data_IF_129036594329
#
_entry.id   IF_129036594329
#
_cell.length_a   1.000
_cell.length_b   1.000
_cell.length_c   1.000
_cell.angle_alpha   90.00
_cell.angle_beta   90.00
_cell.angle_gamma   90.00
#
_symmetry.space_group_name_H-M   'P 1'
#
loop_
_entity.id
_entity.type
_entity.pdbx_description
1 polymer ?
#
# COMPACT_ATOMS: atom_id res chain seq x y z
N UNK A 1 -32.77 52.61 48.28
CA UNK A 1 -33.64 52.98 47.22
C UNK A 1 -32.16 53.94 46.69
N UNK A 2 -32.55 53.85 45.25
CA UNK A 2 -31.81 55.01 44.54
C UNK A 2 -30.39 55.33 44.82
N UNK A 3 -29.29 55.74 43.56
CA UNK A 3 -29.68 55.63 41.91
C UNK A 3 -28.01 55.75 41.39
N UNK A 4 -28.06 55.54 40.19
CA UNK A 4 -27.05 55.88 39.07
C UNK A 4 -26.15 55.08 39.39
N UNK A 5 -25.64 54.23 38.37
CA UNK A 5 -25.33 54.35 37.22
C UNK A 5 -23.97 55.15 36.85
N UNK A 6 -23.46 53.61 35.76
CA UNK A 6 -22.59 54.01 34.71
C UNK A 6 -21.56 55.18 34.47
N UNK A 7 -19.80 54.73 34.75
CA UNK A 7 -18.84 55.72 34.07
C UNK A 7 -17.67 54.88 34.84
N UNK A 8 -17.28 53.69 34.21
CA UNK A 8 -16.16 52.78 34.47
C UNK A 8 -15.68 52.28 33.19
N UNK A 9 -16.28 52.20 32.30
CA UNK A 9 -15.95 51.53 30.68
C UNK A 9 -15.54 52.72 29.80
N UNK A 10 -14.47 52.60 29.47
CA UNK A 10 -13.80 53.47 28.25
C UNK A 10 -12.57 54.32 29.08
N UNK A 11 -11.52 53.98 29.42
CA UNK A 11 -10.70 55.04 29.17
C UNK A 11 -8.67 53.97 29.32
N UNK A 12 -8.82 52.87 28.50
CA UNK A 12 -7.38 52.40 28.42
C UNK A 12 -7.52 51.39 26.71
N UNK A 13 -7.26 53.14 26.08
CA UNK A 13 -6.76 52.53 25.07
C UNK A 13 -5.43 51.76 24.49
N UNK A 14 -5.58 51.17 23.95
CA UNK A 14 -4.95 50.68 22.83
C UNK A 14 -3.63 51.52 22.79
N UNK A 15 -2.70 50.66 23.39
CA UNK A 15 -0.95 50.25 23.19
C UNK A 15 -0.67 48.87 23.66
N UNK A 16 -0.99 48.18 22.85
CA UNK A 16 -0.82 46.65 23.79
C UNK A 16 0.31 46.19 22.48
N UNK A 17 1.13 46.53 21.93
CA UNK A 17 2.18 46.00 20.20
C UNK A 17 1.69 45.02 20.59
N UNK A 18 1.29 44.05 19.30
CA UNK A 18 1.68 42.71 19.46
C UNK A 18 2.88 42.69 19.31
N UNK A 19 4.07 42.28 19.74
CA UNK A 19 5.46 41.94 19.94
C UNK A 19 4.73 40.68 18.45
N UNK A 20 4.92 40.41 17.56
CA UNK A 20 5.01 39.65 16.83
C UNK A 20 6.36 39.38 16.53
N UNK A 21 6.72 38.06 17.65
CA UNK A 21 8.16 37.63 17.02
C UNK A 21 8.19 37.38 16.18
N UNK A 22 8.85 38.12 15.28
CA UNK A 22 9.67 37.43 13.97
C UNK A 22 10.34 36.66 14.76
N UNK A 23 10.18 35.55 14.36
CA UNK A 23 10.82 34.17 14.47
C UNK A 23 11.74 34.50 13.23
N UNK A 24 13.24 35.07 13.51
CA UNK A 24 14.22 34.49 12.48
C UNK A 24 14.08 33.51 12.42
N UNK A 25 13.77 32.61 11.79
CA UNK A 25 13.96 31.15 10.42
C UNK A 25 15.85 31.70 10.43
N UNK A 26 16.82 30.66 11.24
CA UNK A 26 17.71 30.30 11.03
C UNK A 26 17.61 29.95 9.59
N UNK A 27 18.65 30.82 8.96
CA UNK A 27 18.73 30.34 7.25
C UNK A 27 19.26 28.83 7.40
N UNK A 28 18.80 27.93 7.14
CA UNK A 28 19.17 27.11 6.66
C UNK A 28 20.86 26.76 6.89
N UNK A 29 21.69 26.12 7.83
CA UNK A 29 23.41 26.09 7.55
C UNK A 29 23.46 25.30 6.33
N UNK A 30 23.65 26.17 4.96
CA UNK A 30 24.00 25.40 3.73
C UNK A 30 25.18 24.29 4.41
N UNK A 31 24.49 23.41 4.30
CA UNK A 31 25.87 21.86 4.58
C UNK A 31 26.62 21.91 3.44
N UNK A 32 28.24 21.92 3.78
CA UNK A 32 29.03 22.21 2.86
C UNK A 32 29.84 20.99 2.70
N UNK A 33 30.33 20.60 1.89
CA UNK A 33 30.82 19.14 1.28
C UNK A 33 32.23 19.47 0.49
N UNK A 34 33.30 19.39 1.60
CA UNK A 34 34.57 19.67 0.73
C UNK A 34 35.08 17.97 0.10
N UNK A 35 35.27 18.34 -1.23
CA UNK A 35 36.08 16.99 -1.89
C UNK A 35 37.52 17.02 -2.51
N UNK A 36 38.41 16.24 -1.74
CA UNK A 36 39.64 16.52 -1.66
C UNK A 36 40.62 16.07 -3.14
N UNK A 37 40.85 16.79 -4.01
CA UNK A 37 41.78 16.34 -4.92
C UNK A 37 43.16 16.11 -4.61
N UNK A 38 43.54 14.80 -4.58
CA UNK A 38 45.07 14.81 -4.43
C UNK A 38 46.30 14.38 -5.58
N UNK A 39 46.92 14.94 -5.58
CA UNK A 39 48.16 14.83 -6.96
C UNK A 39 48.94 14.85 -6.00
N UNK A 40 50.16 13.88 -6.53
CA UNK A 40 51.52 13.17 -5.91
C UNK A 40 52.34 13.33 -7.33
N UNK A 41 53.96 14.01 -7.13
CA UNK A 41 55.21 13.81 -8.19
C UNK A 41 55.31 12.84 -7.29
N UNK A 42 55.40 11.65 -8.70
CA UNK A 42 56.42 10.39 -8.25
C UNK A 42 57.91 10.30 -7.93
N UNK A 43 58.44 11.66 -8.85
CA UNK A 43 59.64 11.45 -8.83
C UNK A 43 60.00 12.09 -7.64
N UNK A 44 61.32 11.33 -7.20
CA UNK A 44 62.00 11.41 -5.44
C UNK A 44 62.97 12.31 -6.15
N UNK A 45 63.50 12.85 -7.58
CA UNK A 45 64.43 13.51 -7.79
C UNK A 45 64.03 15.00 -8.96
N UNK A 46 62.90 14.99 -9.50
CA UNK A 46 62.78 15.96 -10.50
C UNK A 46 61.54 16.90 -10.30
N UNK A 47 61.54 17.51 -10.26
CA UNK A 47 60.23 18.50 -10.91
C UNK A 47 59.38 18.25 -12.11
N UNK A 48 58.25 17.82 -11.52
CA UNK A 48 57.50 17.34 -12.93
C UNK A 48 56.07 18.38 -12.85
N UNK A 49 55.32 19.04 -14.02
CA UNK A 49 54.07 19.18 -14.46
C UNK A 49 53.08 17.90 -14.26
N UNK A 50 52.44 17.83 -13.67
CA UNK A 50 51.60 16.75 -13.70
C UNK A 50 49.78 17.47 -13.58
N UNK A 51 48.81 17.16 -14.84
CA UNK A 51 47.55 17.41 -15.57
C UNK A 51 46.84 16.92 -14.30
N UNK A 52 45.15 17.45 -14.00
CA UNK A 52 45.01 17.07 -13.05
C UNK A 52 43.80 17.29 -14.03
N UNK A 53 42.56 15.96 -14.16
CA UNK A 53 41.36 15.91 -14.41
C UNK A 53 40.27 15.12 -13.20
N UNK A 54 39.15 15.70 -12.50
CA UNK A 54 38.44 15.08 -11.83
C UNK A 54 36.87 15.13 -12.19
N UNK A 55 36.09 14.30 -12.58
CA UNK A 55 35.02 14.42 -12.98
C UNK A 55 34.08 14.67 -11.08
N UNK A 56 33.42 15.39 -11.16
CA UNK A 56 32.03 15.58 -10.16
C UNK A 56 30.98 14.20 -10.04
N UNK A 57 30.33 14.33 -9.01
CA UNK A 57 29.52 13.38 -8.95
C UNK A 57 28.31 14.24 -10.23
N UNK A 58 27.55 12.82 -10.99
CA UNK A 58 26.68 13.50 -11.92
C UNK A 58 25.48 14.75 -11.08
N UNK A 59 25.15 14.72 -9.37
CA UNK A 59 24.21 15.42 -9.31
C UNK A 59 24.75 16.80 -8.83
N UNK A 60 25.83 17.33 -9.12
CA UNK A 60 26.36 18.24 -8.72
C UNK A 60 26.26 19.35 -9.97
N UNK A 61 25.47 20.10 -10.10
CA UNK A 61 25.34 21.56 -10.56
C UNK A 61 26.60 22.62 -10.72
N UNK A 62 26.71 23.50 -11.50
CA UNK A 62 28.12 24.83 -11.53
C UNK A 62 27.35 25.26 -10.11
N UNK A 63 25.64 25.93 -10.00
CA UNK A 63 25.69 26.70 -8.99
C UNK A 63 25.77 26.44 -8.18
N UNK A 64 26.35 24.71 -7.43
CA UNK A 64 26.18 23.97 -6.19
C UNK A 64 27.97 23.99 -6.16
N UNK A 65 28.48 24.38 -7.36
CA UNK A 65 30.08 24.29 -6.64
C UNK A 65 30.68 25.85 -6.25
N UNK A 66 30.94 25.72 -4.85
CA UNK A 66 31.20 27.33 -4.20
C UNK A 66 32.42 28.00 -4.25
N UNK A 67 33.12 26.89 -4.15
CA UNK A 67 35.35 27.01 -4.86
C UNK A 67 35.85 26.14 -4.88
N UNK A 68 36.32 26.46 -6.16
CA UNK A 68 37.01 25.23 -7.17
C UNK A 68 38.45 25.10 -6.73
N UNK A 69 39.01 26.14 -5.34
CA UNK A 69 40.36 26.16 -5.02
C UNK A 69 41.75 26.35 -6.36
N UNK A 70 40.67 27.50 -6.92
CA UNK A 70 41.95 27.44 -8.34
C UNK A 70 42.05 25.97 -9.34
N UNK A 71 40.94 25.22 -9.31
CA UNK A 71 40.73 24.31 -10.72
C UNK A 71 39.74 25.43 -11.47
N UNK A 72 39.46 24.83 -12.76
CA UNK A 72 38.94 25.43 -13.81
C UNK A 72 37.56 24.27 -13.96
N UNK A 73 36.73 24.67 -14.01
CA UNK A 73 34.94 23.59 -14.68
C UNK A 73 34.96 24.13 -15.59
N UNK A 74 34.83 22.36 -16.43
CA UNK A 74 34.62 22.38 -18.00
C UNK A 74 33.28 21.53 -17.74
N UNK A 75 32.13 21.33 -18.67
CA UNK A 75 30.88 20.35 -18.64
C UNK A 75 31.56 19.06 -19.96
N UNK A 76 31.47 18.13 -19.98
CA UNK A 76 31.77 17.31 -20.61
C UNK A 76 30.15 16.63 -21.00
N UNK A 77 29.71 17.39 -22.31
CA UNK A 77 28.84 16.91 -22.88
C UNK A 77 28.33 15.52 -23.22
N UNK A 78 29.13 14.55 -23.39
CA UNK A 78 29.36 12.78 -24.07
C UNK A 78 28.57 12.66 -22.36
N UNK A 79 29.24 13.15 -21.83
CA UNK A 79 28.98 12.05 -19.93
C UNK A 79 28.26 12.75 -18.89
N UNK A 80 27.71 14.05 -19.70
CA UNK A 80 26.29 14.53 -19.29
C UNK A 80 27.29 15.19 -17.71
N UNK A 81 28.36 15.49 -17.63
CA UNK A 81 29.00 15.76 -16.00
C UNK A 81 29.75 16.80 -15.90
N UNK A 82 30.05 17.28 -14.82
CA UNK A 82 30.79 18.66 -14.66
C UNK A 82 31.84 18.00 -14.33
N UNK A 83 33.23 18.20 -14.14
CA UNK A 83 34.88 18.06 -13.69
C UNK A 83 35.51 19.54 -13.63
N UNK A 84 36.26 19.04 -12.90
CA UNK A 84 37.30 19.65 -12.24
C UNK A 84 38.87 19.66 -12.96
N UNK A 85 39.36 20.45 -13.52
CA UNK A 85 40.50 20.54 -14.23
C UNK A 85 41.87 21.49 -14.18
N UNK A 86 43.08 21.13 -14.36
CA UNK A 86 44.07 21.81 -14.59
C UNK A 86 45.08 21.64 -15.05
N UNK A 87 45.63 21.73 -16.58
CA UNK A 87 46.49 21.06 -17.61
C UNK A 87 48.04 21.54 -17.11
N UNK A 88 48.08 22.49 -16.18
CA UNK A 88 49.94 22.28 -15.60
C UNK A 88 49.92 22.55 -13.98
N UNK A 89 50.23 21.67 -13.31
CA UNK A 89 50.69 21.38 -12.14
C UNK A 89 51.69 21.46 -11.45
N UNK A 90 52.70 22.33 -10.97
CA UNK A 90 53.95 21.96 -10.99
C UNK A 90 54.11 21.49 -9.72
N UNK A 91 55.07 20.75 -9.29
CA UNK A 91 55.15 19.37 -8.60
C UNK A 91 56.40 19.79 -8.24
N UNK A 92 57.43 19.54 -7.00
CA UNK A 92 58.61 19.86 -6.47
C UNK A 92 58.76 17.66 -6.16
N UNK A 93 60.38 18.03 -6.57
CA UNK A 93 60.24 16.01 -6.00
C UNK A 93 59.57 15.37 -4.89
N UNK A 94 59.01 14.48 -5.09
CA UNK A 94 57.77 13.84 -4.06
C UNK A 94 56.56 14.58 -3.41
N UNK A 95 56.27 15.93 -4.02
CA UNK A 95 55.56 17.03 -3.66
C UNK A 95 53.93 16.07 -3.35
N UNK A 96 53.73 16.19 -3.07
CA UNK A 96 52.25 15.71 -2.53
C UNK A 96 51.26 17.12 -2.22
N UNK A 97 50.01 17.52 -3.60
CA UNK A 97 49.66 19.03 -3.55
C UNK A 97 48.03 18.45 -3.25
N UNK A 98 47.48 19.19 -2.31
CA UNK A 98 45.85 18.71 -2.35
C UNK A 98 44.72 19.88 -3.01
N UNK A 99 43.86 19.68 -3.38
CA UNK A 99 42.89 20.69 -4.11
C UNK A 99 41.48 20.50 -3.65
N UNK A 100 41.39 21.26 -2.42
CA UNK A 100 40.16 21.15 -1.72
C UNK A 100 38.82 21.49 -2.48
N UNK A 101 38.16 21.31 -3.09
CA UNK A 101 37.29 21.82 -3.68
C UNK A 101 35.47 21.56 -2.99
N UNK A 102 35.05 22.94 -2.22
CA UNK A 102 34.21 23.11 -1.72
C UNK A 102 32.99 23.12 -2.50
N UNK A 103 31.86 22.15 -2.15
CA UNK A 103 30.74 22.07 -2.80
C UNK A 103 29.27 22.23 -2.20
N UNK A 104 28.00 22.83 -2.57
CA UNK A 104 27.35 22.79 -1.53
C UNK A 104 26.22 21.36 -1.72
N UNK A 105 25.96 21.24 -0.11
CA UNK A 105 25.55 19.50 -0.29
C UNK A 105 24.02 19.46 -1.21
N UNK A 106 23.88 18.96 -2.19
CA UNK A 106 22.93 18.52 -3.07
C UNK A 106 22.06 16.97 -2.94
N UNK A 107 23.18 16.40 -1.63
CA UNK A 107 22.33 14.70 -1.85
C UNK A 107 21.56 14.90 -0.87
N UNK A 108 20.24 15.61 -0.42
CA UNK A 108 19.34 15.60 0.89
C UNK A 108 18.44 15.54 0.12
N UNK A 109 17.14 14.58 0.36
CA UNK A 109 15.55 14.49 -0.16
C UNK A 109 14.80 15.86 0.86
N UNK A 110 14.21 16.69 -0.01
CA UNK A 110 13.36 17.62 1.32
C UNK A 110 12.79 16.65 1.74
N UNK A 111 11.98 16.99 2.91
CA UNK A 111 11.24 16.83 3.99
C UNK A 111 10.15 16.94 3.41
N UNK A 112 9.86 18.62 3.17
CA UNK A 112 8.07 18.66 2.75
C UNK A 112 7.78 18.16 1.33
N UNK A 113 8.78 17.21 0.64
CA UNK A 113 8.46 16.31 -0.70
C UNK A 113 8.01 15.34 -0.39
N UNK A 114 8.76 14.61 1.08
CA UNK A 114 8.41 13.26 1.24
C UNK A 114 6.76 13.57 1.90
N UNK A 115 7.21 14.49 3.57
CA UNK A 115 5.78 14.74 3.57
C UNK A 115 4.43 15.18 2.62
N UNK A 116 4.55 15.69 2.03
CA UNK A 116 3.47 15.88 0.48
C UNK A 116 3.21 14.53 0.08
N UNK A 117 4.01 13.63 -0.26
CA UNK A 117 3.83 12.12 -0.91
C UNK A 117 2.84 11.50 -0.04
N UNK A 118 3.59 11.26 1.49
CA UNK A 118 2.41 10.85 2.57
C UNK A 118 0.85 11.36 2.98
N UNK A 119 1.09 12.64 2.68
CA UNK A 119 -0.25 13.49 2.52
C UNK A 119 -1.24 12.86 1.07
N UNK A 120 -0.57 12.89 0.37
CA UNK A 120 -1.27 12.42 -0.91
C UNK A 120 -1.81 10.97 -0.56
N UNK A 121 -0.66 10.28 -0.57
CA UNK A 121 -1.26 8.86 -0.09
C UNK A 121 -2.40 8.51 1.11
N UNK A 122 -2.37 9.85 2.48
CA UNK A 122 -3.30 9.93 3.25
C UNK A 122 -4.81 9.82 2.55
N UNK A 123 -5.10 11.15 2.04
CA UNK A 123 -5.98 11.18 0.90
C UNK A 123 -6.24 10.46 -0.03
N UNK A 124 -5.59 9.73 -1.02
CA UNK A 124 -6.27 8.21 -1.53
C UNK A 124 -6.78 7.22 -0.83
N UNK A 125 -6.22 6.74 0.15
CA UNK A 125 -6.82 5.85 0.99
C UNK A 125 -8.35 6.52 1.68
N UNK A 126 -8.12 8.02 1.98
CA UNK A 126 -9.08 8.01 2.69
C UNK A 126 -10.57 8.35 1.24
N UNK A 127 -10.76 8.40 0.37
CA UNK A 127 -11.22 8.73 -0.27
C UNK A 127 -11.71 7.03 -1.25
N UNK A 128 -10.91 5.92 -0.87
CA UNK A 128 -11.33 4.79 -1.04
C UNK A 128 -12.05 4.28 -0.12
N UNK A 129 -12.34 4.69 0.98
CA UNK A 129 -12.89 4.14 2.22
C UNK A 129 -13.96 3.84 1.46
N UNK A 130 -15.10 2.66 2.04
CA UNK A 130 -16.53 2.06 1.32
C UNK A 130 -15.91 0.71 0.44
N UNK A 131 -15.24 0.94 -0.77
CA UNK A 131 -14.50 0.19 -1.44
C UNK A 131 -13.97 -0.65 -1.40
N UNK A 132 -13.84 -1.94 -2.52
CA UNK A 132 -13.16 -3.56 -2.29
C UNK A 132 -11.80 -3.45 -1.67
N UNK A 133 -10.98 -1.98 -1.98
CA UNK A 133 -9.80 -1.55 -2.25
C UNK A 133 -9.49 -1.11 -1.08
N UNK A 134 -10.43 -0.78 -0.25
CA UNK A 134 -9.93 0.19 1.26
C UNK A 134 -8.53 -0.60 1.83
N UNK A 135 -8.88 -1.61 2.10
CA UNK A 135 -7.90 -2.63 3.08
C UNK A 135 -6.69 -2.62 2.82
N UNK A 136 -6.62 -3.46 1.21
CA UNK A 136 -5.79 -3.38 0.78
C UNK A 136 -4.62 -1.76 0.19
N UNK A 137 -5.49 -0.82 0.26
CA UNK A 137 -4.95 0.76 0.22
C UNK A 137 -4.71 0.78 1.46
N UNK A 138 -4.82 1.07 3.09
CA UNK A 138 -4.18 0.73 3.94
C UNK A 138 -2.61 0.64 4.25
N UNK A 139 -3.00 -0.87 3.76
CA UNK A 139 -1.80 -1.87 3.68
C UNK A 139 -0.63 -1.21 2.67
N UNK A 140 -1.02 -0.27 1.46
CA UNK A 140 0.10 0.13 1.07
C UNK A 140 0.28 1.22 1.53
N UNK A 141 -0.41 2.19 2.13
CA UNK A 141 -0.26 3.43 2.75
C UNK A 141 0.63 3.13 3.84
N UNK A 142 1.05 1.74 4.63
CA UNK A 142 1.57 1.74 5.69
C UNK A 142 3.02 1.53 5.24
N UNK A 143 3.23 0.95 3.95
CA UNK A 143 4.34 0.71 3.27
C UNK A 143 4.98 1.41 2.88
N UNK A 144 4.39 2.53 1.87
CA UNK A 144 4.87 3.83 1.37
C UNK A 144 5.00 4.62 3.06
N UNK A 145 4.79 4.71 4.02
CA UNK A 145 4.50 5.59 5.35
C UNK A 145 6.61 4.79 5.47
N UNK A 146 6.40 3.74 6.09
CA UNK A 146 7.42 3.25 6.15
C UNK A 146 8.79 2.99 5.77
N UNK A 147 8.59 3.17 4.08
CA UNK A 147 10.01 3.61 2.63
C UNK A 147 10.21 5.30 3.19
N UNK A 148 9.28 6.09 3.49
CA UNK A 148 9.34 7.47 3.19
C UNK A 148 10.26 8.12 5.22
N UNK A 149 9.77 7.13 5.84
CA UNK A 149 10.50 7.10 7.47
C UNK A 149 12.18 6.49 7.16
N UNK A 150 12.11 5.17 6.01
CA UNK A 150 13.40 4.57 6.01
C UNK A 150 14.26 6.04 5.20
N UNK A 151 14.46 6.88 3.93
CA UNK A 151 14.27 7.50 3.92
C UNK A 151 15.25 8.59 4.74
N UNK A 152 14.84 8.79 5.63
CA UNK A 152 14.46 10.14 6.41
C UNK A 152 15.49 9.62 8.06
N UNK A 153 16.09 8.34 8.37
CA UNK A 153 16.59 7.58 8.70
C UNK A 153 17.93 7.73 8.30
N UNK A 154 17.82 7.34 7.37
CA UNK A 154 19.30 7.01 6.24
C UNK A 154 20.04 7.69 5.96
N UNK A 155 19.01 8.77 5.23
CA UNK A 155 19.56 10.38 4.97
C UNK A 155 20.12 10.73 6.46
N UNK A 156 19.96 10.92 7.53
CA UNK A 156 20.20 11.88 8.39
C UNK A 156 21.19 10.82 9.45
N UNK A 157 22.06 9.51 8.58
CA UNK A 157 22.89 8.64 9.83
C UNK A 157 23.93 9.57 9.26
N UNK A 158 24.76 10.50 10.57
CA UNK A 158 25.64 11.12 10.69
C UNK A 158 27.12 10.30 10.92
N UNK A 159 26.72 9.08 10.68
CA UNK A 159 27.91 7.82 11.24
C UNK A 159 28.39 7.68 9.70
N UNK A 160 28.12 7.60 9.04
CA UNK A 160 28.54 7.42 7.65
C UNK A 160 29.21 8.32 6.98
N UNK A 161 30.39 8.15 6.03
CA UNK A 161 31.43 8.41 5.12
C UNK A 161 30.53 9.66 4.60
N UNK A 162 31.50 11.13 3.61
CA UNK A 162 30.67 11.63 2.86
C UNK A 162 30.32 10.78 1.64
N UNK A 163 31.64 10.08 1.22
CA UNK A 163 31.40 8.99 -0.11
C UNK A 163 30.07 7.71 -0.39
N UNK A 164 29.90 7.52 1.18
CA UNK A 164 28.98 6.72 1.46
C UNK A 164 27.46 7.22 1.52
N UNK A 165 27.67 8.72 2.17
CA UNK A 165 26.27 9.67 2.30
C UNK A 165 26.03 9.82 0.60
N UNK A 166 26.56 10.17 -0.70
CA UNK A 166 25.92 10.33 -2.13
C UNK A 166 25.64 8.81 -2.60
N UNK A 167 25.59 7.63 -1.87
CA UNK A 167 25.41 6.11 -2.07
C UNK A 167 24.08 6.04 -1.51
N UNK A 168 23.38 6.42 -0.43
CA UNK A 168 22.90 6.52 0.47
C UNK A 168 21.35 7.14 -0.33
N UNK A 169 22.00 8.42 -0.60
CA UNK A 169 20.81 9.64 -1.60
C UNK A 169 20.67 8.59 -2.63
N UNK A 170 21.58 8.32 -3.51
CA UNK A 170 21.19 7.50 -4.97
C UNK A 170 20.42 6.30 -4.92
N UNK A 171 20.48 5.74 -3.73
CA UNK A 171 19.64 4.56 -3.17
C UNK A 171 18.06 5.07 -2.71
N UNK A 172 18.59 6.07 -2.21
CA UNK A 172 16.59 6.39 -1.56
C UNK A 172 16.28 7.29 -2.40
N UNK A 173 16.72 7.70 -3.86
CA UNK A 173 16.18 8.18 -4.93
C UNK A 173 15.12 6.58 -5.59
N UNK A 174 15.79 5.51 -5.39
CA UNK A 174 15.34 4.10 -6.03
C UNK A 174 14.19 3.78 -5.30
N UNK A 175 14.24 4.31 -3.77
CA UNK A 175 12.89 4.10 -2.64
C UNK A 175 11.60 5.15 -3.24
N UNK A 176 12.17 6.75 -3.62
CA UNK A 176 11.39 7.48 -3.75
C UNK A 176 10.69 6.95 -5.16
N UNK A 177 11.35 6.46 -5.66
CA UNK A 177 10.17 5.92 -7.31
C UNK A 177 9.58 4.44 -7.17
N UNK A 178 9.63 3.72 -6.17
CA UNK A 178 8.86 2.96 -5.68
C UNK A 178 7.58 3.39 -5.35
N UNK A 179 8.00 4.71 -4.34
CA UNK A 179 6.79 5.50 -3.35
C UNK A 179 6.08 5.86 -4.67
N UNK A 180 6.61 6.76 -5.41
CA UNK A 180 5.66 7.00 -6.46
C UNK A 180 4.98 5.82 -7.56
N UNK A 181 5.61 4.88 -7.85
CA UNK A 181 5.03 3.84 -8.41
C UNK A 181 3.64 3.13 -7.15
N UNK A 182 3.77 3.29 -6.02
CA UNK A 182 2.80 2.66 -5.24
C UNK A 182 1.52 3.71 -5.06
N UNK A 183 2.03 5.19 -4.73
CA UNK A 183 0.88 6.11 -5.21
C UNK A 183 -0.05 5.90 -6.36
N UNK A 184 1.10 5.97 -7.57
CA UNK A 184 -0.14 5.28 -8.86
C UNK A 184 -0.63 4.70 -9.05
N UNK A 185 -0.37 3.17 -7.81
CA UNK A 185 -1.49 2.40 -8.20
C UNK A 185 -2.76 2.31 -7.35
N UNK A 186 -2.67 3.45 -6.32
CA UNK A 186 -3.82 3.88 -5.54
C UNK A 186 -4.73 4.86 -6.42
N UNK A 187 -4.06 5.62 -7.10
CA UNK A 187 -4.61 6.25 -7.95
C UNK A 187 -5.39 5.59 -8.71
N UNK A 188 -4.76 4.87 -9.47
CA UNK A 188 -5.33 3.80 -10.36
C UNK A 188 -6.62 2.80 -10.25
N UNK A 189 -5.95 2.23 -8.62
CA UNK A 189 -7.52 1.81 -7.68
C UNK A 189 -8.92 2.83 -7.65
N UNK A 190 -8.55 4.20 -7.38
CA UNK A 190 -9.46 5.31 -7.08
C UNK A 190 -10.24 5.48 -7.93
N UNK A 191 -9.76 5.63 -9.22
CA UNK A 191 -9.89 5.78 -11.19
C UNK A 191 -11.19 3.81 -10.73
N UNK A 192 -10.85 3.10 -10.66
CA UNK A 192 -11.51 2.16 -11.05
C UNK A 192 -13.02 2.31 -10.10
N UNK A 193 -13.14 2.97 -8.65
CA UNK A 193 -13.78 2.95 -8.21
C UNK A 193 -15.09 3.92 -8.38
N UNK A 194 -14.36 5.12 -8.86
CA UNK A 194 -14.82 6.10 -9.49
C UNK A 194 -15.44 5.93 -10.74
N UNK A 195 -14.89 5.24 -11.59
CA UNK A 195 -15.56 4.94 -12.89
C UNK A 195 -16.60 3.28 -12.72
N UNK A 196 -16.93 3.13 -11.67
CA UNK A 196 -17.76 1.61 -11.29
C UNK A 196 -18.39 2.17 -9.70
N UNK A 197 -19.19 3.63 -9.68
CA UNK A 197 -19.82 3.80 -8.45
C UNK A 197 -20.88 2.09 -8.47
N UNK A 198 -20.06 1.28 -6.74
CA UNK A 198 -21.36 0.72 -6.27
C UNK A 198 -22.70 1.17 -6.46
N UNK A 199 -23.52 0.61 -6.79
CA UNK A 199 -24.91 1.45 -6.75
C UNK A 199 -25.47 1.18 -4.93
N UNK A 200 -25.67 1.73 -4.34
CA UNK A 200 -26.03 1.71 -3.06
C UNK A 200 -27.28 0.76 -3.20
N UNK A 201 -27.74 -0.21 -3.24
CA UNK A 201 -29.23 -0.68 -3.48
C UNK A 201 -28.41 -2.16 -3.12
N UNK A 202 -27.23 -2.19 -3.05
CA UNK A 202 -26.57 -3.72 -3.02
C UNK A 202 -26.02 -3.98 -1.64
N UNK A 203 -26.02 -2.88 -1.09
CA UNK A 203 -25.58 -3.14 0.94
C UNK A 203 -27.03 -3.83 1.79
N UNK A 204 -28.32 -4.17 0.97
CA UNK A 204 -29.08 -5.19 1.76
C UNK A 204 -28.92 -6.36 1.07
N UNK A 205 -27.98 -6.85 0.95
CA UNK A 205 -27.92 -8.46 0.87
C UNK A 205 -26.58 -8.76 1.61
N UNK A 206 -26.38 -8.23 2.91
CA UNK A 206 -26.10 -9.49 3.74
C UNK A 206 -26.80 -10.68 3.26
N UNK A 207 -26.55 -11.80 2.09
CA UNK A 207 -26.90 -13.01 2.30
C UNK A 207 -25.77 -13.60 2.78
N UNK A 208 -26.14 -13.48 4.32
CA UNK A 208 -25.55 -14.89 4.76
C UNK A 208 -25.95 -16.14 3.92
N UNK A 209 -25.28 -16.50 3.06
CA UNK A 209 -25.05 -17.96 2.70
C UNK A 209 -24.00 -18.43 3.81
N UNK A 210 -24.45 -18.31 4.91
CA UNK A 210 -23.84 -19.62 6.02
C UNK A 210 -24.23 -20.56 4.99
N UNK A 211 -23.54 -21.54 4.44
CA UNK A 211 -23.72 -22.49 4.00
C UNK A 211 -24.27 -23.91 4.64
N UNK A 212 -25.44 -23.71 4.45
CA UNK A 212 -26.04 -24.80 5.76
C UNK A 212 -25.09 -25.71 6.37
N UNK A 213 -25.17 -25.33 7.72
CA UNK A 213 -24.33 -25.85 8.65
C UNK A 213 -24.93 -27.38 8.57
N UNK A 214 -23.74 -28.10 8.54
CA UNK A 214 -24.00 -29.68 8.03
C UNK A 214 -25.73 -30.44 8.72
N UNK A 215 -25.66 -30.03 9.61
CA UNK A 215 -27.40 -30.03 10.70
C UNK A 215 -28.22 -30.04 10.12
N UNK A 216 -28.24 -28.60 9.16
CA UNK A 216 -29.87 -28.66 8.36
C UNK A 216 -29.49 -28.83 7.18
N UNK A 217 -28.61 -29.67 6.47
CA UNK A 217 -28.64 -30.47 5.60
C UNK A 217 -29.29 -31.96 5.79
N UNK A 218 -28.61 -32.43 7.05
CA UNK A 218 -28.90 -34.01 7.49
C UNK A 218 -30.33 -33.15 7.71
N UNK A 219 -31.30 -32.52 7.96
CA UNK A 219 -32.60 -32.41 8.73
C UNK A 219 -33.69 -32.25 7.57
N UNK A 220 -33.24 -31.63 6.45
CA UNK A 220 -33.87 -31.61 4.85
C UNK A 220 -33.67 -33.43 4.18
N UNK A 221 -33.08 -33.76 4.41
CA UNK A 221 -32.73 -35.61 4.02
C UNK A 221 -34.12 -36.39 4.65
N UNK A 222 -34.19 -36.27 6.17
CA UNK A 222 -34.90 -36.45 6.99
C UNK A 222 -36.57 -36.65 6.27
N UNK A 223 -36.25 -35.30 6.40
CA UNK A 223 -38.33 -34.92 6.16
C UNK A 223 -38.33 -35.44 4.76
N UNK A 224 -37.71 -35.34 3.82
CA UNK A 224 -37.70 -35.91 2.12
C UNK A 224 -37.99 -37.65 2.68
N UNK A 225 -37.01 -38.36 3.25
CA UNK A 225 -37.33 -39.41 3.50
C UNK A 225 -38.45 -39.81 4.04
N UNK A 226 -38.91 -39.18 4.86
CA UNK A 226 -39.89 -39.72 6.15
C UNK A 226 -41.41 -39.01 5.01
N UNK A 227 -41.23 -38.30 4.62
CA UNK A 227 -42.59 -37.75 3.29
C UNK A 227 -42.88 -38.80 2.35
N UNK A 228 -41.67 -39.23 1.47
CA UNK A 228 -41.76 -40.48 0.47
C UNK A 228 -42.06 -41.67 1.32
N UNK A 229 -41.81 -41.98 2.54
CA UNK A 229 -42.19 -42.97 3.33
C UNK A 229 -43.82 -42.92 3.57
N UNK A 230 -43.85 -42.17 3.98
CA UNK A 230 -45.21 -41.90 3.95
C UNK A 230 -46.59 -41.97 2.79
N UNK A 231 -45.87 -41.17 1.55
CA UNK A 231 -46.60 -41.79 0.59
C UNK A 231 -46.85 -43.34 0.21
N UNK A 232 -45.60 -43.51 0.71
CA UNK A 232 -45.54 -45.82 -0.14
C UNK A 232 -46.64 -46.34 0.92
N UNK A 233 -46.46 -45.83 2.23
CA UNK A 233 -47.64 -46.16 3.22
C UNK A 233 -49.20 -45.86 3.04
N UNK A 234 -49.49 -45.03 2.54
CA UNK A 234 -50.72 -44.39 2.01
C UNK A 234 -50.76 -45.69 0.65
N UNK A 235 -50.35 -45.81 0.01
CA UNK A 235 -49.99 -46.55 -1.22
C UNK A 235 -50.15 -48.28 -1.12
N UNK A 236 -49.62 -48.91 0.12
CA UNK A 236 -49.61 -49.71 0.01
C UNK A 236 -50.71 -50.12 1.15
N UNK A 237 -51.41 -49.33 2.23
CA UNK A 237 -52.54 -49.11 2.65
C UNK A 237 -54.20 -49.69 1.56
N UNK A 238 -53.82 -49.13 0.71
CA UNK A 238 -54.69 -48.96 -0.55
C UNK A 238 -54.96 -50.37 -1.52
N UNK A 239 -53.86 -50.48 -1.69
CA UNK A 239 -53.52 -51.91 -2.20
C UNK A 239 -53.94 -53.32 -0.50
N UNK A 240 -53.39 -53.30 0.12
CA UNK A 240 -53.45 -54.41 0.91
C UNK A 240 -55.05 -54.49 0.84
N UNK A 241 -56.10 -53.15 1.01
CA UNK A 241 -57.67 -52.88 0.99
C UNK A 241 -58.73 -53.70 -0.02
N UNK A 242 -57.90 -53.35 -1.47
CA UNK A 242 -57.98 -53.82 -2.62
C UNK A 242 -57.61 -55.74 -2.94
N UNK A 243 -56.86 -55.86 -2.24
CA UNK A 243 -56.01 -57.66 -2.20
C UNK A 243 -57.09 -57.97 -1.58
N UNK A 244 -57.79 -57.84 0.05
CA UNK A 244 -58.79 -58.58 0.67
C UNK A 244 -59.90 -58.45 -0.32
N UNK A 245 -60.38 -57.50 -1.01
CA UNK A 245 -61.76 -57.59 -1.63
C UNK A 245 -61.70 -58.80 -3.11
N UNK A 246 -60.51 -58.77 -3.35
CA UNK A 246 -60.40 -59.48 -4.83
C UNK A 246 -60.05 -61.16 -3.94
N UNK A 247 -59.68 -61.02 -3.12
CA UNK A 247 -60.16 -62.81 -2.25
C UNK A 247 -61.48 -63.03 -2.22
N UNK A 248 -61.97 -61.87 -1.60
CA UNK A 248 -63.79 -62.29 -1.12
C UNK A 248 -64.55 -62.70 -3.06
N UNK A 249 -64.08 -61.84 -4.05
CA UNK A 249 -64.53 -61.74 -5.05
C UNK A 249 -64.19 -62.97 -5.69
N UNK A 250 -62.62 -63.43 -5.62
CA UNK A 250 -62.66 -65.25 -6.44
C UNK A 250 -62.86 -66.18 -5.70
N UNK A 251 -63.25 -66.32 -4.23
CA UNK A 251 -63.52 -66.90 -3.63
C UNK A 251 -64.94 -67.12 -3.95
N UNK A 252 -65.85 -66.66 -4.31
CA UNK A 252 -67.31 -66.45 -4.13
C UNK A 252 -67.38 -66.65 -5.88
N UNK A 253 -66.47 -66.04 -6.99
CA UNK A 253 -66.58 -66.54 -7.94
C UNK A 253 -65.83 -68.00 -7.94
N UNK A 254 -65.04 -69.11 -7.50
CA UNK A 254 -64.99 -70.21 -6.99
C UNK A 254 -65.71 -71.12 -6.79
N UNK A 255 -66.64 -70.76 -5.87
CA UNK A 255 -67.71 -71.21 -5.34
C UNK A 255 -69.05 -71.21 -5.76
N UNK A 256 -69.28 -70.11 -6.46
CA UNK A 256 -70.07 -70.22 -7.72
C UNK A 256 -69.74 -70.90 -8.99
N UNK A 257 -68.31 -71.15 -9.42
CA UNK A 257 -68.16 -71.68 -11.13
C UNK A 257 -67.80 -73.50 -9.98
N UNK A 258 -67.59 -73.70 -9.21
CA UNK A 258 -67.53 -74.89 -8.59
C UNK A 258 -68.63 -75.16 -7.28
N UNK A 259 -69.74 -75.63 -7.29
CA UNK A 259 -70.37 -75.57 -6.13
C UNK A 259 -69.74 -76.82 -5.82
N UNK A 260 -69.85 -76.92 -4.10
CA UNK A 260 -69.31 -78.20 -3.71
C UNK A 260 -70.84 -79.24 -3.82
N UNK A 261 -71.30 -80.45 -4.55
CA UNK A 261 -72.28 -80.88 -4.05
C UNK A 261 -71.79 -82.43 -3.18
N UNK A 262 -72.36 -82.24 -2.19
CA UNK A 262 -72.47 -83.19 -1.46
C UNK A 262 -73.74 -84.36 -1.28
N UNK A 263 -73.11 -85.37 -1.80
CA UNK A 263 -74.38 -86.84 -1.84
C UNK A 263 -73.55 -87.67 -0.82
N UNK A 264 -73.68 -88.03 0.26
CA UNK A 264 -73.82 -89.32 1.13
C UNK A 264 -74.56 -90.50 -0.30
N UNK A 265 -73.78 -91.73 0.70
CA UNK A 265 -74.18 -92.99 0.64
C UNK A 265 -75.40 -93.71 0.85
N UNK A 266 -76.60 -94.07 -0.14
CA UNK A 266 -78.05 -94.73 0.85
C UNK A 266 -78.02 -95.32 -0.56
N UNK A 267 -77.84 -96.74 -1.38
CA UNK A 267 -78.30 -98.38 -0.23
C UNK A 267 -79.86 -98.09 -1.04
N UNK A 268 -79.63 -99.43 -1.84
CA UNK A 268 -80.79 -100.62 -1.36
C UNK A 268 -80.92 -101.46 -3.22
N UNK A 269 -80.72 -102.50 -3.03
CA UNK A 269 -80.85 -103.59 -3.99
C UNK A 269 -80.70 -103.87 -5.42
#
# INVERSE_FOLDING_TARGET
MTACWMAALYACCFIGITSAQEQGQAKPQEELMEMSVVVVNPSKTKTQTVPIKMYLPREVTPDAILNPDGLDIEFDSDNSMYYVYKDEVLLKPAETRVFDVEIRDVWNIAQERMDAMADQTRSLVERLKGSDFYEPAKVLEEAIVKSLNTITVTQNDETVSRRSHIGIYRSNLKIIDQVKEDISRLEKQLEIVIASPKPEVLEQSQLKTDSPAKNTTWMIIFIIMLFIGMLGGVFFFTWQTQAHATKNLISEARESAFPAGEHSDAGKE
#
